data_IF_347849704756
#
_entry.id   IF_347849704756
#
_cell.length_a   1.000
_cell.length_b   1.000
_cell.length_c   1.000
_cell.angle_alpha   90.00
_cell.angle_beta   90.00
_cell.angle_gamma   90.00
#
_symmetry.space_group_name_H-M   'P 1'
#
loop_
_entity.id
_entity.type
_entity.pdbx_description
1 polymer ?
#
# COMPACT_ATOMS: atom_id res chain seq x y z
N UNK A 1 -4.12 2.76 11.36
CA UNK A 1 -2.50 2.94 10.92
C UNK A 1 -2.05 4.24 10.90
N UNK A 2 -2.83 5.30 10.39
CA UNK A 2 -2.01 6.71 10.45
C UNK A 2 -1.12 7.17 11.40
N UNK A 3 -1.85 7.02 12.97
CA UNK A 3 -1.05 8.09 14.25
C UNK A 3 0.12 7.10 13.85
N UNK A 4 0.24 5.19 13.83
CA UNK A 4 1.07 4.45 14.63
C UNK A 4 1.95 3.87 13.40
N UNK A 5 1.80 3.81 12.02
CA UNK A 5 2.45 3.08 11.26
C UNK A 5 3.09 4.13 9.85
N UNK A 6 2.37 4.70 9.88
CA UNK A 6 2.15 6.15 8.71
C UNK A 6 2.34 7.43 9.36
N UNK A 7 2.94 7.96 9.95
CA UNK A 7 2.88 9.23 11.00
C UNK A 7 2.70 10.34 9.96
N UNK A 8 2.26 11.43 9.67
CA UNK A 8 2.10 12.49 8.65
C UNK A 8 0.37 12.93 7.86
N UNK A 9 0.77 13.60 7.31
CA UNK A 9 -0.44 14.09 5.99
C UNK A 9 -0.67 12.35 5.10
N UNK A 10 -0.14 11.38 5.55
CA UNK A 10 -0.84 10.43 4.39
C UNK A 10 -1.97 10.15 4.10
N UNK A 11 -2.27 10.33 3.24
CA UNK A 11 -3.63 9.74 2.60
C UNK A 11 -3.72 8.34 1.57
N UNK A 12 -4.67 7.89 1.40
CA UNK A 12 -4.89 6.92 0.41
C UNK A 12 -4.63 6.94 -1.40
N UNK A 13 -4.48 7.14 -1.83
CA UNK A 13 -4.60 7.08 -3.67
C UNK A 13 -6.29 6.72 -3.94
N UNK A 14 -7.04 8.10 -3.93
CA UNK A 14 -8.22 8.23 -4.64
C UNK A 14 -7.76 8.13 -6.24
N UNK A 15 -7.65 7.08 -7.26
CA UNK A 15 -7.73 6.76 -8.34
C UNK A 15 -8.40 7.61 -9.25
N UNK A 16 -9.43 8.05 -9.31
CA UNK A 16 -10.82 9.09 -9.86
C UNK A 16 -9.88 10.54 -9.56
N UNK A 17 -9.85 10.71 -8.46
CA UNK A 17 -9.35 12.32 -8.02
C UNK A 17 -7.91 12.25 -8.99
N UNK A 18 -6.93 11.75 -8.61
CA UNK A 18 -5.91 11.35 -9.37
C UNK A 18 -5.57 10.91 -10.79
N UNK A 19 -6.60 10.56 -11.72
CA UNK A 19 -6.95 10.45 -13.06
C UNK A 19 -7.02 12.00 -13.21
N UNK A 20 -8.00 12.53 -12.76
CA UNK A 20 -8.64 13.86 -12.98
C UNK A 20 -7.83 15.27 -13.37
N UNK A 21 -6.99 14.89 -12.23
CA UNK A 21 -5.70 15.75 -11.84
C UNK A 21 -4.74 15.66 -13.05
N UNK A 22 -4.39 14.38 -13.04
CA UNK A 22 -3.26 14.11 -14.24
C UNK A 22 -3.94 14.41 -15.86
N UNK A 23 -4.99 14.06 -15.69
CA UNK A 23 -5.95 14.54 -17.28
C UNK A 23 -5.37 16.36 -17.24
N UNK A 24 -5.07 16.85 -16.29
CA UNK A 24 -5.15 18.52 -16.41
C UNK A 24 -3.39 19.08 -16.47
N UNK A 25 -2.54 18.04 -16.78
CA UNK A 25 -1.20 17.95 -17.08
C UNK A 25 -0.87 17.44 -18.31
N UNK A 26 0.32 17.95 -18.84
CA UNK A 26 0.77 17.39 -20.30
C UNK A 26 1.30 15.78 -20.01
N UNK A 27 1.10 14.72 -18.97
CA UNK A 27 0.88 13.59 -19.12
C UNK A 27 -0.55 12.81 -19.93
N UNK A 28 0.38 11.61 -20.29
CA UNK A 28 -0.50 10.86 -20.91
C UNK A 28 -0.88 9.26 -20.17
N UNK A 29 -1.78 9.22 -19.58
CA UNK A 29 -1.78 7.44 -19.36
C UNK A 29 -1.61 6.67 -20.00
N UNK A 30 -0.38 5.80 -20.50
CA UNK A 30 0.04 4.91 -20.87
C UNK A 30 -1.06 3.37 -20.52
N UNK A 31 -0.59 3.24 -19.19
CA UNK A 31 -1.10 2.03 -18.71
C UNK A 31 -1.33 1.44 -17.44
N UNK A 32 -2.50 1.19 -16.76
CA UNK A 32 -2.93 1.00 -15.43
C UNK A 32 -3.10 -0.44 -15.27
N UNK A 33 -2.14 -1.07 -14.21
CA UNK A 33 -2.64 -2.49 -13.30
C UNK A 33 -3.37 -1.75 -12.15
N UNK A 34 -3.96 -2.84 -11.95
CA UNK A 34 -4.30 -3.21 -10.51
C UNK A 34 -3.64 -4.23 -9.83
N UNK A 35 -2.79 -4.40 -8.99
CA UNK A 35 -2.10 -5.08 -8.37
C UNK A 35 -2.28 -5.32 -6.93
N UNK A 36 -3.74 -5.33 -6.72
CA UNK A 36 -4.26 -5.48 -5.32
C UNK A 36 -4.33 -6.88 -4.91
N UNK A 37 -4.61 -7.77 -6.24
CA UNK A 37 -4.46 -9.32 -5.20
C UNK A 37 -2.98 -9.57 -5.02
N UNK A 38 -2.05 -8.99 -5.92
CA UNK A 38 -0.38 -9.23 -5.17
C UNK A 38 0.06 -8.44 -3.89
N UNK A 39 -0.64 -7.85 -3.96
CA UNK A 39 -0.53 -7.09 -2.59
C UNK A 39 -0.93 -7.64 -1.29
N UNK A 40 -2.21 -8.37 -1.57
CA UNK A 40 -3.00 -9.26 -0.50
C UNK A 40 -1.98 -10.38 -0.32
N UNK A 41 -1.00 -11.21 -1.37
CA UNK A 41 -0.34 -12.03 -0.71
C UNK A 41 1.14 -11.88 -0.38
N UNK A 42 1.73 -10.83 -0.97
CA UNK A 42 2.43 -9.99 -0.50
C UNK A 42 2.36 -9.40 1.56
N UNK A 43 1.18 -9.12 1.72
CA UNK A 43 0.83 -8.73 3.49
C UNK A 43 0.54 -9.90 3.93
N UNK A 44 -0.06 -10.88 3.48
CA UNK A 44 -0.10 -12.33 3.82
C UNK A 44 1.13 -13.03 3.91
N UNK A 45 2.15 -12.73 3.43
CA UNK A 45 3.51 -13.44 3.59
C UNK A 45 4.13 -13.20 4.59
N UNK A 46 3.90 -11.90 4.58
CA UNK A 46 4.88 -10.47 6.08
C UNK A 46 4.03 -10.91 6.74
N UNK A 47 3.18 -11.36 7.09
CA UNK A 47 2.02 -11.57 8.10
C UNK A 47 2.86 -12.87 8.82
N UNK A 48 2.70 -14.18 7.71
CA UNK A 48 3.04 -15.46 8.08
C UNK A 48 4.43 -14.72 8.94
N UNK A 49 5.62 -14.41 8.12
CA UNK A 49 7.00 -14.78 8.51
C UNK A 49 6.88 -13.51 10.22
N UNK A 50 6.32 -12.90 10.18
CA UNK A 50 6.16 -11.97 11.41
C UNK A 50 5.96 -13.37 12.97
N UNK A 51 5.25 -14.05 12.64
CA UNK A 51 4.63 -15.01 13.43
C UNK A 51 5.59 -15.86 13.72
N UNK A 52 6.17 -16.41 12.62
CA UNK A 52 6.81 -17.22 12.60
C UNK A 52 8.17 -17.09 13.48
N UNK A 53 8.88 -16.17 13.71
CA UNK A 53 9.68 -15.41 14.19
C UNK A 53 9.47 -14.04 15.29
N UNK A 54 8.12 -15.01 15.91
CA UNK A 54 7.54 -13.80 16.95
C UNK A 54 8.89 -13.19 18.12
N UNK A 55 9.08 -14.36 18.59
CA UNK A 55 9.83 -14.62 20.01
C UNK A 55 10.87 -13.60 19.96
N UNK A 56 11.96 -14.09 18.56
CA UNK A 56 13.01 -13.19 18.12
C UNK A 56 12.84 -11.24 17.96
N UNK A 57 11.54 -11.29 17.49
CA UNK A 57 10.87 -10.11 17.25
C UNK A 57 10.38 -9.65 18.71
N UNK A 58 9.87 -10.34 19.58
CA UNK A 58 9.59 -9.44 20.89
C UNK A 58 10.21 -9.14 21.49
N UNK A 59 11.60 -10.24 21.54
CA UNK A 59 12.92 -9.94 22.27
C UNK A 59 13.84 -8.60 21.63
N UNK A 60 13.75 -8.25 20.91
CA UNK A 60 14.64 -7.04 19.87
C UNK A 60 13.67 -5.69 20.16
N UNK A 61 12.32 -6.07 19.58
CA UNK A 61 11.41 -4.83 19.80
C UNK A 61 10.58 -4.52 20.83
N UNK A 62 10.33 -5.50 21.24
CA UNK A 62 9.13 -5.87 22.59
C UNK A 62 7.61 -6.12 22.37
N UNK A 63 6.86 -6.47 22.92
CA UNK A 63 5.69 -7.08 22.63
C UNK A 63 4.60 -6.00 22.26
N UNK A 64 4.82 -5.17 22.33
CA UNK A 64 3.94 -3.80 22.00
C UNK A 64 3.58 -3.53 20.82
N UNK A 65 5.43 -3.56 20.03
CA UNK A 65 5.85 -3.27 18.81
C UNK A 65 5.25 -4.29 17.62
N UNK A 66 5.36 -5.92 18.52
CA UNK A 66 4.67 -7.13 17.64
C UNK A 66 3.08 -6.57 17.98
N UNK A 67 2.47 -6.55 18.70
CA UNK A 67 1.48 -6.66 18.55
C UNK A 67 0.51 -5.50 17.67
N UNK A 68 1.34 -4.33 17.62
CA UNK A 68 1.11 -3.20 16.25
C UNK A 68 1.41 -3.97 14.87
N UNK A 69 2.66 -4.22 14.76
CA UNK A 69 3.04 -4.47 13.41
C UNK A 69 2.28 -5.68 12.91
N UNK A 70 1.51 -6.57 13.63
CA UNK A 70 0.65 -7.98 13.60
C UNK A 70 -0.93 -7.93 13.12
N UNK A 71 -1.26 -6.48 13.72
CA UNK A 71 -2.16 -5.98 13.73
C UNK A 71 -2.75 -5.02 12.27
N UNK A 72 -1.34 -4.63 11.77
CA UNK A 72 -1.32 -3.50 10.44
C UNK A 72 -1.03 -4.77 9.55
N UNK A 73 -0.06 -6.01 9.17
CA UNK A 73 -0.28 -6.56 8.34
C UNK A 73 -1.29 -7.36 8.17
N UNK A 74 -1.99 -8.05 9.04
CA UNK A 74 -3.26 -8.93 8.53
C UNK A 74 -4.22 -7.90 8.75
N UNK A 75 -4.44 -6.73 9.34
CA UNK A 75 -5.33 -5.61 8.81
C UNK A 75 -5.25 -5.35 7.23
N UNK A 76 -4.35 -5.11 7.13
CA UNK A 76 -3.64 -4.78 5.22
C UNK A 76 -4.09 -6.17 4.70
N UNK A 77 -3.60 -6.98 4.78
CA UNK A 77 -3.91 -8.24 4.21
C UNK A 77 -5.78 -8.37 3.76
N UNK A 78 -6.39 -8.48 5.24
CA UNK A 78 -7.93 -7.88 5.24
C UNK A 78 -8.70 -7.00 4.21
N UNK A 79 -7.93 -6.29 4.26
CA UNK A 79 -8.21 -4.90 3.25
C UNK A 79 -8.17 -5.27 2.07
N UNK A 80 -7.17 -5.45 1.33
CA UNK A 80 -7.03 -5.90 -0.04
C UNK A 80 -7.50 -6.82 -0.18
N UNK A 81 -7.55 -8.35 0.31
CA UNK A 81 -8.82 -9.26 0.26
C UNK A 81 -10.37 -8.67 0.29
N UNK A 82 -10.65 -8.18 1.03
CA UNK A 82 -12.33 -7.30 1.14
C UNK A 82 -12.22 -6.39 0.07
N UNK A 83 -11.46 -5.86 -1.28
CA UNK A 83 -11.57 -4.85 -2.05
C UNK A 83 -11.53 -3.06 -1.40
N UNK A 84 -11.21 -3.15 -0.23
CA UNK A 84 -11.37 -1.97 0.65
C UNK A 84 -10.05 -1.12 0.49
N UNK A 85 -8.89 -1.73 0.00
CA UNK A 85 -7.64 -1.08 -0.53
C UNK A 85 -7.27 -1.66 -1.97
N UNK A 86 -6.61 -0.96 -2.59
CA UNK A 86 -6.17 -1.04 -4.13
C UNK A 86 -4.73 -0.63 -4.13
N UNK A 87 -3.94 -1.44 -5.14
CA UNK A 87 -2.28 -1.32 -5.28
C UNK A 87 -2.50 -0.66 -7.12
N UNK A 88 -2.10 0.09 -7.34
CA UNK A 88 -2.10 0.73 -8.75
C UNK A 88 -0.74 0.93 -9.03
N UNK A 89 -0.29 0.45 -10.03
CA UNK A 89 1.04 0.47 -11.15
C UNK A 89 0.56 1.44 -12.21
N UNK A 90 0.77 2.25 -12.80
CA UNK A 90 0.57 3.57 -13.70
C UNK A 90 1.68 3.62 -14.64
N UNK A 91 2.05 3.63 -15.93
CA UNK A 91 2.71 4.35 -17.04
C UNK A 91 2.48 5.25 -17.59
N UNK A 92 3.25 6.61 -17.14
CA UNK A 92 2.37 7.38 -17.94
C UNK A 92 3.66 8.15 -18.46
N UNK A 93 3.27 8.88 -19.87
CA UNK A 93 4.32 9.71 -20.38
C UNK A 93 4.23 11.36 -20.89
N UNK A 94 5.35 11.79 -20.79
CA UNK A 94 4.87 13.40 -21.41
C UNK A 94 5.52 13.32 -22.85
N UNK A 95 4.54 13.84 -23.73
CA UNK A 95 5.25 14.11 -24.59
C UNK A 95 5.85 15.55 -24.84
N UNK A 96 7.26 15.28 -25.86
CA UNK A 96 8.05 16.24 -25.90
C UNK A 96 7.98 17.33 -26.44
N UNK A 97 6.56 17.31 -27.40
CA UNK A 97 5.93 18.49 -28.04
C UNK A 97 4.53 18.98 -26.65
N UNK A 98 5.07 18.57 -26.03
CA UNK A 98 3.66 19.31 -24.93
C UNK A 98 4.42 20.62 -24.59
N UNK A 99 4.02 22.02 -24.69
CA UNK A 99 4.11 22.79 -24.53
C UNK A 99 3.29 23.81 -22.68
#
# INVERSE_FOLDING_TARGET
MVRHIYPGNHSFLALDDFINKMHRTPFELIDLHNDRHSYYLTFRQWAQNLEQNKDQIIEQFGRFEYRRFRLYLWGAAHEFAARNLECYRMVLYKPKTAS
#
